data_IF_260300316535
#
_entry.id   IF_260300316535
#
_cell.length_a   1.000
_cell.length_b   1.000
_cell.length_c   1.000
_cell.angle_alpha   90.00
_cell.angle_beta   90.00
_cell.angle_gamma   90.00
#
_symmetry.space_group_name_H-M   'P 1'
#
loop_
_entity.id
_entity.type
_entity.pdbx_description
1 polymer ?
#
# COMPACT_ATOMS: atom_id res chain seq x y z
N UNK A 1 -13.23 -52.09 -31.08
CA UNK A 1 -12.11 -51.63 -29.74
C UNK A 1 -11.73 -50.30 -29.95
N UNK A 2 -11.06 -49.72 -31.14
CA UNK A 2 -10.09 -49.05 -30.72
C UNK A 2 -10.38 -47.55 -30.74
N UNK A 3 -12.13 -47.28 -30.88
CA UNK A 3 -12.75 -45.92 -30.94
C UNK A 3 -12.96 -45.51 -29.10
N UNK A 4 -12.98 -46.44 -28.80
CA UNK A 4 -13.04 -46.40 -26.96
C UNK A 4 -12.19 -46.05 -26.42
N UNK A 5 -10.72 -46.69 -27.04
CA UNK A 5 -9.32 -45.89 -26.01
C UNK A 5 -8.99 -44.46 -26.43
N UNK A 6 -9.48 -44.06 -27.45
CA UNK A 6 -9.33 -42.58 -28.09
C UNK A 6 -9.89 -42.00 -27.67
N UNK A 7 -11.21 -42.21 -27.01
CA UNK A 7 -11.90 -40.83 -26.38
C UNK A 7 -11.49 -41.28 -24.99
N UNK A 8 -10.89 -41.92 -24.37
CA UNK A 8 -10.69 -42.12 -22.77
C UNK A 8 -9.38 -41.16 -22.83
N UNK A 9 -7.99 -41.16 -23.62
CA UNK A 9 -6.89 -40.42 -23.45
C UNK A 9 -7.29 -38.83 -23.97
N UNK A 10 -8.23 -38.12 -24.57
CA UNK A 10 -8.77 -37.16 -24.89
C UNK A 10 -9.32 -36.78 -23.85
N UNK A 11 -10.45 -37.41 -22.95
CA UNK A 11 -11.00 -36.61 -22.06
C UNK A 11 -9.99 -36.60 -20.64
N UNK A 12 -8.76 -37.73 -20.66
CA UNK A 12 -7.91 -37.32 -19.83
C UNK A 12 -7.16 -36.31 -20.39
N UNK A 13 -6.68 -35.90 -21.74
CA UNK A 13 -5.85 -35.18 -22.05
C UNK A 13 -6.95 -33.61 -21.91
N UNK A 14 -7.83 -33.66 -21.97
CA UNK A 14 -8.72 -32.21 -21.70
C UNK A 14 -8.45 -31.98 -20.19
N UNK A 15 -8.84 -32.92 -19.37
CA UNK A 15 -8.81 -32.26 -18.23
C UNK A 15 -7.21 -31.94 -17.47
N UNK A 16 -6.24 -32.83 -18.26
CA UNK A 16 -4.80 -32.21 -18.23
C UNK A 16 -4.61 -30.38 -18.25
N UNK A 17 -5.29 -29.83 -19.45
CA UNK A 17 -4.98 -29.26 -20.21
C UNK A 17 -5.58 -27.80 -19.65
N UNK A 18 -6.68 -28.45 -18.74
CA UNK A 18 -7.89 -26.98 -18.12
C UNK A 18 -7.16 -27.03 -16.56
N UNK A 19 -6.28 -28.59 -16.24
CA UNK A 19 -5.79 -27.94 -14.81
C UNK A 19 -4.35 -27.02 -14.89
N UNK A 20 -4.07 -26.94 -16.31
CA UNK A 20 -2.83 -26.52 -16.58
C UNK A 20 -2.92 -24.93 -16.58
N UNK A 21 -4.27 -24.33 -17.40
CA UNK A 21 -4.66 -23.58 -18.31
C UNK A 21 -5.36 -22.78 -16.73
N UNK A 22 -5.79 -24.24 -15.23
CA UNK A 22 -6.53 -23.29 -14.32
C UNK A 22 -5.36 -22.51 -13.24
N UNK A 23 -3.97 -23.69 -13.59
CA UNK A 23 -2.85 -23.21 -12.35
C UNK A 23 -2.29 -21.97 -12.85
N UNK A 24 -2.09 -21.53 -14.67
CA UNK A 24 -1.30 -20.50 -15.01
C UNK A 24 -2.03 -19.67 -14.94
N UNK A 25 -3.69 -19.49 -14.85
CA UNK A 25 -4.61 -18.24 -14.54
C UNK A 25 -4.64 -18.12 -13.04
N UNK A 26 -4.05 -19.25 -12.00
CA UNK A 26 -3.57 -18.59 -10.59
C UNK A 26 -2.55 -17.99 -10.51
N UNK A 27 -1.93 -18.55 -11.30
CA UNK A 27 -0.67 -17.82 -10.94
C UNK A 27 -0.74 -16.35 -11.42
N UNK A 28 -0.99 -16.00 -12.61
CA UNK A 28 -1.13 -14.95 -13.38
C UNK A 28 -1.79 -13.82 -12.29
N UNK A 29 -2.93 -14.39 -11.63
CA UNK A 29 -3.81 -13.69 -10.86
C UNK A 29 -2.98 -13.20 -9.46
N UNK A 30 -2.17 -14.12 -9.31
CA UNK A 30 -1.46 -14.20 -7.56
C UNK A 30 -0.09 -13.05 -8.19
N UNK A 31 0.29 -12.90 -9.02
CA UNK A 31 1.08 -11.56 -9.72
C UNK A 31 0.40 -10.94 -9.96
N UNK A 32 -0.59 -10.30 -10.42
CA UNK A 32 -1.76 -8.91 -10.98
C UNK A 32 -2.05 -8.79 -9.09
N UNK A 33 -2.60 -9.20 -8.75
CA UNK A 33 -2.62 -9.17 -6.93
C UNK A 33 -1.47 -8.38 -6.44
N UNK A 34 -0.35 -8.85 -6.45
CA UNK A 34 1.34 -8.86 -5.76
C UNK A 34 1.78 -7.52 -6.36
N UNK A 35 1.47 -7.10 -7.56
CA UNK A 35 1.30 -6.09 -8.14
C UNK A 35 1.06 -4.79 -7.35
N UNK A 36 -0.51 -4.68 -7.68
CA UNK A 36 -1.09 -4.05 -7.27
C UNK A 36 -0.97 -3.66 -5.50
N UNK A 37 -0.96 -4.93 -4.77
CA UNK A 37 -0.25 -4.61 -3.39
C UNK A 37 0.69 -3.53 -3.47
N UNK A 38 2.08 -3.83 -4.03
CA UNK A 38 3.73 -3.43 -4.22
C UNK A 38 3.37 -2.04 -4.73
N UNK A 39 2.55 -1.69 -5.57
CA UNK A 39 2.23 -0.33 -6.25
C UNK A 39 1.42 0.50 -4.62
N UNK A 40 0.31 -0.09 -4.10
CA UNK A 40 -0.11 0.92 -3.35
C UNK A 40 1.08 0.96 -2.32
N UNK A 41 1.34 0.35 -1.57
CA UNK A 41 2.33 0.13 -0.45
C UNK A 41 3.28 1.65 -1.02
N UNK A 42 4.01 1.56 -2.75
CA UNK A 42 5.28 2.04 -2.60
C UNK A 42 4.41 3.42 -3.25
N UNK A 43 3.10 4.22 -3.72
CA UNK A 43 2.59 5.34 -3.45
C UNK A 43 2.67 5.77 -2.50
N UNK A 44 2.19 5.08 -1.58
CA UNK A 44 1.88 5.58 -0.26
C UNK A 44 3.06 5.96 0.73
N UNK A 45 4.45 5.57 0.76
CA UNK A 45 5.67 5.28 1.19
C UNK A 45 6.29 6.72 0.39
N UNK A 46 5.96 6.96 -0.86
CA UNK A 46 6.54 7.50 -2.20
C UNK A 46 6.40 9.01 -1.22
N UNK A 47 4.79 9.42 -1.17
CA UNK A 47 3.45 10.40 -1.05
C UNK A 47 4.20 10.47 0.52
N UNK A 48 4.15 9.64 1.47
CA UNK A 48 4.69 9.86 2.72
C UNK A 48 6.03 10.37 2.98
N UNK A 49 6.85 10.31 2.17
CA UNK A 49 8.20 11.34 2.05
C UNK A 49 8.37 12.32 1.38
N UNK A 50 7.74 12.55 0.49
CA UNK A 50 7.03 13.78 -0.15
C UNK A 50 7.01 15.04 0.84
N UNK A 51 5.76 14.22 1.44
CA UNK A 51 5.22 14.93 2.55
C UNK A 51 5.80 15.12 3.40
N UNK A 52 6.50 14.83 4.49
CA UNK A 52 7.39 14.50 5.48
C UNK A 52 8.62 15.78 4.95
N UNK A 53 9.23 15.94 3.38
CA UNK A 53 10.07 16.71 3.18
C UNK A 53 9.44 18.19 3.04
N UNK A 54 8.48 18.12 2.43
CA UNK A 54 7.70 19.22 1.93
C UNK A 54 7.55 20.53 3.34
N UNK A 55 7.04 19.45 4.55
CA UNK A 55 6.87 19.90 5.68
C UNK A 55 7.78 20.20 6.84
N UNK A 56 9.64 19.34 6.39
CA UNK A 56 10.74 20.03 7.02
C UNK A 56 10.78 21.36 6.53
N UNK A 57 10.54 21.66 4.88
CA UNK A 57 11.01 22.85 4.57
C UNK A 57 10.22 23.73 4.38
N UNK A 58 9.46 23.67 5.15
CA UNK A 58 8.08 24.93 5.72
C UNK A 58 7.26 25.52 4.56
N UNK A 59 7.11 24.20 3.78
CA UNK A 59 6.59 24.82 1.94
C UNK A 59 5.45 24.73 2.42
N UNK A 60 4.56 25.30 3.27
CA UNK A 60 3.45 25.04 3.56
C UNK A 60 2.86 26.04 3.71
N UNK A 61 2.47 26.96 2.33
CA UNK A 61 1.46 27.76 1.71
C UNK A 61 0.69 27.36 1.47
N UNK A 62 -0.64 27.64 0.82
CA UNK A 62 -1.81 27.25 0.39
C UNK A 62 -1.31 26.66 -1.09
N UNK A 63 -0.91 27.36 -1.57
CA UNK A 63 -0.56 26.57 -3.26
C UNK A 63 0.41 25.58 -3.27
N UNK A 64 1.27 25.12 -2.12
CA UNK A 64 1.90 24.55 -1.94
C UNK A 64 1.14 23.19 -1.56
N UNK A 65 0.69 23.57 -0.22
CA UNK A 65 -0.58 22.18 0.45
C UNK A 65 -1.23 21.95 -0.56
N UNK A 66 -2.22 22.53 -1.32
CA UNK A 66 -2.90 21.58 -2.01
C UNK A 66 -2.04 20.97 -3.49
N UNK A 67 -0.79 20.60 -3.37
CA UNK A 67 -0.53 19.89 -4.51
C UNK A 67 0.27 18.82 -3.57
N UNK A 68 0.20 18.68 -2.78
CA UNK A 68 0.84 17.76 -1.61
C UNK A 68 -0.46 16.57 -1.04
N UNK A 69 -0.87 16.83 0.03
CA UNK A 69 -2.12 17.19 0.70
C UNK A 69 -3.03 15.64 -0.30
N UNK A 70 -3.61 16.31 -1.25
CA UNK A 70 -4.32 15.48 -1.60
C UNK A 70 -3.82 14.68 -2.42
N UNK A 71 -2.31 14.45 -2.61
CA UNK A 71 -1.64 13.23 -3.37
C UNK A 71 -1.16 12.03 -1.90
N UNK A 72 -1.22 12.38 -0.76
CA UNK A 72 -0.84 11.55 0.46
C UNK A 72 -2.18 11.36 0.58
N UNK A 73 -3.11 11.81 0.31
CA UNK A 73 -4.87 11.47 0.98
C UNK A 73 -4.99 10.19 -0.30
N UNK A 74 -4.84 10.76 -1.05
CA UNK A 74 -5.30 9.69 -2.30
C UNK A 74 -4.72 8.36 -2.28
N UNK A 75 -3.53 8.40 -1.72
CA UNK A 75 -2.37 7.41 -1.61
C UNK A 75 -2.78 6.44 -0.33
N UNK A 76 -3.34 6.77 0.73
CA UNK A 76 -3.17 6.30 2.07
C UNK A 76 -4.57 5.63 1.67
N UNK A 77 -6.16 6.69 1.43
CA UNK A 77 -7.15 6.53 0.89
C UNK A 77 -7.02 4.46 -0.15
N UNK A 78 -6.02 4.26 -1.14
CA UNK A 78 -6.03 3.60 -2.12
C UNK A 78 -6.25 2.15 -1.22
N UNK A 79 -4.93 2.81 -0.41
CA UNK A 79 -4.36 1.38 0.42
C UNK A 79 -5.13 0.99 1.71
N UNK A 80 -5.65 1.73 2.51
CA UNK A 80 -6.84 1.43 3.41
C UNK A 80 -8.28 1.02 3.17
N UNK A 81 -8.58 1.78 1.95
CA UNK A 81 -9.90 0.58 0.94
C UNK A 81 -9.62 -0.49 1.23
N UNK A 82 -8.65 -1.28 0.53
CA UNK A 82 -8.08 -2.57 0.16
C UNK A 82 -7.46 -3.24 0.99
N UNK A 83 -7.39 -2.61 2.39
CA UNK A 83 -6.79 -3.82 3.82
C UNK A 83 -7.00 -4.99 3.95
N UNK A 84 -8.30 -5.09 4.00
CA UNK A 84 -8.79 -6.41 4.41
C UNK A 84 -9.10 -7.36 3.47
N UNK A 85 -9.15 -6.64 2.02
CA UNK A 85 -9.11 -7.25 0.79
C UNK A 85 -7.62 -7.89 0.64
N UNK A 86 -6.72 -7.25 0.90
CA UNK A 86 -4.99 -7.72 1.20
C UNK A 86 -4.53 -8.38 1.91
N UNK A 87 -5.34 -8.56 3.12
CA UNK A 87 -4.90 -9.51 4.08
C UNK A 87 -5.23 -10.16 3.75
N UNK A 88 -6.52 -10.89 3.35
CA UNK A 88 -7.66 -12.23 2.78
C UNK A 88 -6.74 -12.61 1.57
N UNK A 89 -6.13 -12.10 0.99
CA UNK A 89 -5.48 -12.35 -0.04
C UNK A 89 -3.97 -12.55 0.31
N UNK A 90 -3.21 -11.66 1.12
CA UNK A 90 -2.07 -12.39 2.17
C UNK A 90 -1.79 -13.46 2.47
N UNK A 91 -3.12 -13.89 3.52
CA UNK A 91 -3.18 -15.20 4.28
C UNK A 91 -3.39 -16.13 3.31
N UNK A 92 -4.63 -15.86 2.49
CA UNK A 92 -4.79 -17.16 1.46
C UNK A 92 -3.92 -17.46 0.38
N UNK A 93 -2.83 -16.78 0.41
CA UNK A 93 -1.63 -16.98 -1.32
C UNK A 93 -0.16 -16.95 -0.44
N UNK A 94 -0.11 -16.68 0.67
CA UNK A 94 1.12 -16.52 1.34
C UNK A 94 1.14 -16.95 3.06
N UNK A 95 0.12 -17.32 3.42
CA UNK A 95 -0.20 -18.22 4.66
C UNK A 95 0.29 -16.91 6.01
N UNK A 96 -0.49 -17.73 6.98
CA UNK A 96 -0.49 -16.81 8.40
C UNK A 96 0.44 -15.79 8.53
N UNK A 97 2.10 -16.17 8.32
CA UNK A 97 3.25 -15.80 9.22
C UNK A 97 3.22 -13.97 7.94
N UNK A 98 2.57 -14.10 6.50
CA UNK A 98 3.20 -13.06 5.98
C UNK A 98 1.54 -12.25 6.25
N UNK A 99 0.87 -12.77 6.55
CA UNK A 99 -0.43 -11.82 6.56
C UNK A 99 -0.45 -11.15 8.32
N UNK A 100 0.33 -12.04 9.20
CA UNK A 100 0.77 -11.15 10.05
C UNK A 100 1.58 -9.47 10.11
N UNK A 101 3.14 -10.31 9.29
CA UNK A 101 3.79 -9.19 8.87
C UNK A 101 2.96 -8.30 8.12
N UNK A 102 2.13 -8.10 7.04
CA UNK A 102 1.18 -7.29 6.66
C UNK A 102 0.01 -6.58 7.98
N UNK A 103 -0.16 -7.15 8.41
CA UNK A 103 -0.78 -6.48 9.72
C UNK A 103 0.01 -5.10 10.60
N UNK A 104 1.34 -5.89 10.73
CA UNK A 104 2.46 -5.19 11.25
C UNK A 104 2.54 -3.66 10.47
N UNK A 105 2.33 -4.11 9.09
CA UNK A 105 2.98 -2.89 8.50
C UNK A 105 1.86 -1.80 8.24
N UNK A 106 0.54 -2.47 8.33
CA UNK A 106 -0.85 -1.51 8.09
C UNK A 106 -0.88 -0.90 9.69
N UNK A 107 -0.46 -1.09 10.61
CA UNK A 107 -0.42 -0.54 11.93
C UNK A 107 0.60 0.75 11.94
N UNK A 108 1.66 0.31 11.53
CA UNK A 108 2.41 1.66 11.25
C UNK A 108 1.71 2.40 9.95
N UNK A 109 1.38 2.45 9.58
CA UNK A 109 0.48 3.02 8.01
C UNK A 109 -0.25 3.98 8.96
N UNK A 110 -1.20 3.01 9.76
CA UNK A 110 -2.07 4.08 10.31
C UNK A 110 -1.53 5.10 11.74
N UNK A 111 -0.46 4.62 11.92
CA UNK A 111 0.16 5.24 13.49
C UNK A 111 0.57 6.44 12.35
N UNK A 112 1.45 6.95 11.16
CA UNK A 112 1.70 7.70 10.38
C UNK A 112 0.64 8.49 10.28
N UNK A 113 -0.70 7.95 9.47
CA UNK A 113 -1.80 8.65 9.36
C UNK A 113 -2.18 9.47 10.21
N UNK A 114 -2.34 9.17 11.81
CA UNK A 114 -3.28 9.43 12.78
C UNK A 114 -2.21 10.61 12.71
N UNK A 115 -0.57 10.83 12.70
CA UNK A 115 0.13 12.34 12.64
C UNK A 115 -0.29 12.73 11.90
N UNK A 116 -0.08 12.23 10.30
CA UNK A 116 -0.18 13.30 9.16
C UNK A 116 -2.26 14.17 9.15
N UNK A 117 -2.61 13.17 9.69
CA UNK A 117 -4.19 14.16 10.49
C UNK A 117 -4.26 15.04 11.18
N UNK A 118 -3.45 15.31 11.84
CA UNK A 118 -2.85 16.46 12.62
C UNK A 118 -2.34 17.63 12.00
N UNK A 119 -1.31 17.54 10.88
CA UNK A 119 -1.02 18.10 9.93
C UNK A 119 -1.96 18.53 8.98
N UNK A 120 -3.03 17.90 8.52
CA UNK A 120 -4.32 18.16 8.13
C UNK A 120 -5.12 19.14 8.29
N UNK A 121 -5.03 19.22 10.15
CA UNK A 121 -5.83 20.06 10.77
C UNK A 121 -5.47 21.09 10.48
N UNK A 122 -3.84 21.79 10.61
CA UNK A 122 -3.42 22.52 10.57
C UNK A 122 -2.97 23.43 9.21
N UNK A 123 -2.94 22.11 8.13
CA UNK A 123 -3.36 22.97 6.78
C UNK A 123 -4.45 23.23 6.50
N UNK A 124 -5.56 22.28 6.76
CA UNK A 124 -7.04 23.05 7.17
C UNK A 124 -7.62 24.83 7.48
N UNK A 125 -5.98 25.32 8.44
CA UNK A 125 -6.33 26.61 9.00
C UNK A 125 -5.69 27.76 7.87
N UNK A 126 -4.73 26.72 7.03
CA UNK A 126 -4.13 27.85 5.82
C UNK A 126 -4.81 27.51 4.89
N UNK A 127 -5.83 26.66 4.42
CA UNK A 127 -6.48 26.54 3.27
C UNK A 127 -7.81 27.33 3.20
N UNK A 128 -8.42 27.30 4.46
CA UNK A 128 -9.41 28.46 5.38
C UNK A 128 -8.51 29.82 5.09
N UNK A 129 -7.39 29.98 5.26
CA UNK A 129 -6.83 31.55 5.03
C UNK A 129 -6.98 32.02 6.61
N UNK A 130 -6.96 31.43 7.67
CA UNK A 130 -6.68 32.04 9.03
C UNK A 130 -5.11 31.98 8.96
N UNK A 131 -4.09 30.93 8.58
CA UNK A 131 -3.04 31.19 8.43
C UNK A 131 -2.43 30.75 7.57
N UNK A 132 -1.71 32.03 7.07
CA UNK A 132 -0.97 31.61 5.83
C UNK A 132 0.22 30.74 5.72
N UNK A 133 0.90 29.80 6.78
CA UNK A 133 1.45 28.51 6.71
C UNK A 133 1.42 28.11 7.95
N UNK A 134 1.47 26.74 7.66
CA UNK A 134 1.53 25.93 9.00
C UNK A 134 2.98 26.51 10.00
N UNK A 135 2.38 26.32 11.53
CA UNK A 135 3.21 26.35 12.31
C UNK A 135 4.37 25.82 12.29
N UNK A 136 5.59 26.16 12.00
CA UNK A 136 7.00 25.53 12.12
C UNK A 136 7.65 24.63 13.06
N UNK A 137 7.12 24.98 14.25
CA UNK A 137 7.63 24.14 15.57
C UNK A 137 6.60 23.14 15.92
N UNK A 138 4.58 22.88 15.58
CA UNK A 138 4.34 22.48 15.03
C UNK A 138 4.48 21.28 14.21
N UNK A 139 4.68 21.37 13.05
CA UNK A 139 5.35 21.14 11.76
C UNK A 139 6.56 19.38 12.60
N UNK A 140 7.55 20.41 12.60
CA UNK A 140 8.47 19.87 13.23
C UNK A 140 8.17 18.79 14.32
N UNK A 141 7.18 19.28 15.48
CA UNK A 141 6.98 18.53 16.76
C UNK A 141 6.42 16.94 16.09
N UNK A 142 5.46 17.03 15.04
CA UNK A 142 5.01 15.82 14.34
C UNK A 142 5.98 15.26 13.69
N UNK A 143 6.58 15.95 12.42
CA UNK A 143 7.47 15.40 11.74
C UNK A 143 8.43 13.88 12.42
N UNK A 144 8.85 15.37 13.60
CA UNK A 144 9.96 14.01 14.29
C UNK A 144 8.93 12.73 15.15
N UNK A 145 8.09 12.87 15.14
CA UNK A 145 7.34 11.79 15.49
C UNK A 145 6.51 10.73 14.34
N UNK A 146 7.02 11.15 12.95
CA UNK A 146 6.73 10.81 12.30
C UNK A 146 7.60 9.86 11.43
N UNK A 147 9.06 10.72 11.24
CA UNK A 147 10.32 10.10 11.01
C UNK A 147 10.73 8.87 11.64
N UNK A 148 10.94 8.29 12.71
CA UNK A 148 11.07 6.93 13.60
C UNK A 148 10.17 6.05 12.97
N UNK A 149 8.91 6.32 12.58
CA UNK A 149 7.44 5.18 11.82
C UNK A 149 8.19 5.08 10.38
N UNK A 150 8.33 6.02 10.04
CA UNK A 150 8.40 6.05 8.11
C UNK A 150 10.20 5.24 8.18
N UNK A 151 11.09 5.23 8.65
CA UNK A 151 12.13 4.64 9.12
C UNK A 151 12.00 2.93 8.87
N UNK A 152 10.58 3.01 10.29
CA UNK A 152 10.38 1.21 9.70
C UNK A 152 9.91 0.94 8.95
N UNK A 153 8.96 1.48 8.21
CA UNK A 153 8.09 0.95 7.12
C UNK A 153 8.93 1.12 6.34
N UNK A 154 10.28 1.86 5.63
CA UNK A 154 11.02 1.75 4.70
C UNK A 154 11.70 0.41 4.61
N UNK A 155 11.96 0.13 6.14
CA UNK A 155 12.61 -1.00 6.35
C UNK A 155 11.84 -2.48 6.26
N UNK A 156 10.49 -2.61 6.46
CA UNK A 156 10.16 -3.37 6.55
C UNK A 156 9.26 -3.68 5.37
N UNK A 157 8.50 -3.02 4.55
CA UNK A 157 8.04 -2.75 3.21
C UNK A 157 8.70 -4.09 1.93
N UNK A 158 10.18 -3.48 2.16
CA UNK A 158 11.38 -4.13 1.05
C UNK A 158 11.53 -5.36 1.41
N UNK A 159 11.33 -5.88 2.40
CA UNK A 159 11.57 -7.00 2.97
C UNK A 159 10.63 -8.00 3.12
N UNK A 160 9.12 -7.56 3.24
CA UNK A 160 8.16 -7.89 3.03
C UNK A 160 7.43 -8.04 1.76
N UNK A 161 8.02 -7.12 0.56
CA UNK A 161 7.48 -7.55 -0.83
C UNK A 161 8.25 -8.43 -1.29
N UNK A 162 10.19 -8.28 -1.14
CA UNK A 162 10.68 -9.58 -1.84
C UNK A 162 10.34 -10.80 -1.56
N UNK A 163 9.40 -11.36 -0.15
CA UNK A 163 9.20 -11.94 0.27
C UNK A 163 8.14 -13.55 -0.14
N UNK A 164 7.22 -11.97 -0.72
CA UNK A 164 5.57 -12.39 -1.49
C UNK A 164 6.15 -12.65 -2.68
N UNK A 165 7.09 -11.77 -3.12
CA UNK A 165 7.74 -12.27 -5.22
C UNK A 165 8.26 -14.03 -5.27
#
# INVERSE_FOLDING_TARGET
MVTSMIGLVAFSADKIVEHIKLAANRADQQISNYNELATDLSDYIFFTEVLVKFYSQGWTTKSSLNKIVPRYNNAIIKLRKREYVNLALVHRLWGKKSANEFTEIMSLVKRIDALVHELNTEAGAVDSGKKEKVDPAVAKAIIDNIKPLFKALESKVPLFLIKLY
#
